data_IF_352598631341
#
_entry.id   IF_352598631341
#
_cell.length_a   1.000
_cell.length_b   1.000
_cell.length_c   1.000
_cell.angle_alpha   90.00
_cell.angle_beta   90.00
_cell.angle_gamma   90.00
#
_symmetry.space_group_name_H-M   'P 1'
#
loop_
_entity.id
_entity.type
_entity.pdbx_description
1 polymer ?
#
# COMPACT_ATOMS: atom_id res chain seq x y z
N UNK A 1 15.40 23.30 -43.99
CA UNK A 1 14.37 21.93 -43.38
C UNK A 1 13.35 21.61 -43.30
N UNK A 2 12.46 20.91 -44.20
CA UNK A 2 11.50 20.81 -44.24
C UNK A 2 10.51 21.33 -43.27
N UNK A 3 9.43 22.08 -43.39
CA UNK A 3 8.34 22.28 -42.50
C UNK A 3 7.40 21.15 -41.96
N UNK A 4 7.23 19.83 -43.02
CA UNK A 4 6.70 18.62 -42.51
C UNK A 4 7.57 17.94 -41.69
N UNK A 5 8.72 18.13 -41.31
CA UNK A 5 9.71 17.19 -40.14
C UNK A 5 9.22 17.92 -39.07
N UNK A 6 9.15 18.95 -38.87
CA UNK A 6 9.19 19.91 -38.04
C UNK A 6 7.66 19.71 -37.11
N UNK A 7 6.85 19.63 -38.00
CA UNK A 7 5.43 19.10 -37.66
C UNK A 7 5.24 17.33 -37.23
N UNK A 8 5.84 16.89 -37.46
CA UNK A 8 5.51 15.42 -37.35
C UNK A 8 6.33 15.72 -35.72
N UNK A 9 8.08 16.36 -35.84
CA UNK A 9 7.96 16.48 -34.14
C UNK A 9 7.25 16.90 -33.50
N UNK A 10 6.31 17.98 -34.17
CA UNK A 10 5.59 18.28 -32.85
C UNK A 10 4.60 17.79 -32.53
N UNK A 11 3.65 16.99 -33.50
CA UNK A 11 2.95 15.48 -33.12
C UNK A 11 3.24 14.56 -32.04
N UNK A 12 4.49 14.37 -32.41
CA UNK A 12 5.22 13.11 -31.49
C UNK A 12 5.25 13.28 -30.19
N UNK A 13 5.56 14.97 -30.27
CA UNK A 13 5.89 15.50 -28.64
C UNK A 13 4.63 15.34 -27.88
N UNK A 14 3.56 15.75 -28.55
CA UNK A 14 2.18 15.58 -28.30
C UNK A 14 1.81 14.56 -27.81
N UNK A 15 2.12 13.21 -28.68
CA UNK A 15 1.36 11.95 -28.34
C UNK A 15 1.87 11.47 -27.27
N UNK A 16 3.40 12.15 -27.14
CA UNK A 16 4.40 11.40 -26.08
C UNK A 16 3.57 12.03 -24.70
N UNK A 17 3.41 13.84 -24.72
CA UNK A 17 2.70 14.19 -24.02
C UNK A 17 1.35 13.73 -22.89
N UNK A 18 0.63 13.18 -23.88
CA UNK A 18 -0.40 12.68 -23.80
C UNK A 18 -0.24 11.31 -23.28
N UNK A 19 0.40 10.42 -23.71
CA UNK A 19 0.68 9.37 -23.31
C UNK A 19 1.32 9.09 -22.03
N UNK A 20 1.84 10.28 -21.54
CA UNK A 20 2.68 10.66 -20.33
C UNK A 20 1.75 10.75 -19.44
N UNK A 21 0.33 11.96 -19.78
CA UNK A 21 -0.32 12.13 -19.21
C UNK A 21 -1.67 10.62 -18.39
N UNK A 22 -1.71 10.09 -19.81
CA UNK A 22 -2.60 8.69 -19.11
C UNK A 22 -1.85 7.58 -18.89
N UNK A 23 -0.07 7.84 -18.78
CA UNK A 23 0.36 7.09 -17.87
C UNK A 23 0.48 7.95 -16.12
N UNK A 24 -0.22 8.40 -15.58
CA UNK A 24 -0.52 9.11 -14.35
C UNK A 24 -1.09 8.23 -13.91
N UNK A 25 -2.17 7.33 -14.56
CA UNK A 25 -2.53 6.32 -14.03
C UNK A 25 -2.16 4.86 -12.97
N UNK A 26 -1.84 5.11 -11.84
CA UNK A 26 -1.28 3.77 -11.18
C UNK A 26 -2.11 2.72 -11.09
N UNK A 27 -1.43 1.34 -10.82
CA UNK A 27 -2.41 0.22 -10.30
C UNK A 27 -2.25 0.08 -8.92
N UNK A 28 -3.36 -0.11 -8.04
CA UNK A 28 -3.54 -0.53 -7.09
C UNK A 28 -3.69 -1.65 -6.50
N UNK A 29 -3.44 -2.29 -5.61
CA UNK A 29 -3.42 -3.55 -5.00
C UNK A 29 -4.23 -3.14 -4.06
N UNK A 30 -5.76 -4.07 -4.14
CA UNK A 30 -6.79 -3.81 -3.30
C UNK A 30 -6.58 -5.14 -2.59
N UNK A 31 -6.51 -4.61 -0.71
CA UNK A 31 -6.46 -6.03 -0.39
C UNK A 31 -7.63 -5.52 0.98
N UNK A 32 -7.79 -6.76 2.15
CA UNK A 32 -8.70 -7.21 3.29
C UNK A 32 -7.92 -6.92 4.28
N UNK A 33 -8.43 -6.62 5.76
CA UNK A 33 -7.47 -6.76 6.91
C UNK A 33 -8.49 -6.86 7.62
N UNK A 34 -8.61 -8.06 8.60
CA UNK A 34 -9.38 -8.53 9.86
C UNK A 34 -10.64 -9.62 9.05
N UNK A 35 -11.38 -9.74 9.88
CA UNK A 35 -12.22 -10.75 10.06
C UNK A 35 -13.65 -9.89 9.08
N UNK A 36 -14.00 -10.82 7.80
CA UNK A 36 -14.71 -9.87 6.87
C UNK A 36 -16.33 -10.06 7.04
N UNK A 37 -16.72 -10.39 8.07
CA UNK A 37 -18.34 -10.31 8.47
C UNK A 37 -19.02 -9.69 7.75
N UNK A 38 -18.53 -8.23 7.55
CA UNK A 38 -19.22 -6.93 7.24
C UNK A 38 -18.57 -6.55 5.74
N UNK A 39 -18.22 -7.35 5.11
CA UNK A 39 -17.59 -6.78 3.88
C UNK A 39 -16.94 -5.82 3.32
N UNK A 40 -16.50 -4.66 4.37
CA UNK A 40 -16.87 -3.49 4.27
C UNK A 40 -15.19 -3.17 4.69
N UNK A 41 -14.32 -4.14 4.89
CA UNK A 41 -12.67 -3.78 5.00
C UNK A 41 -12.13 -3.56 3.90
N UNK A 42 -11.97 -2.94 2.94
CA UNK A 42 -11.42 -3.25 1.87
C UNK A 42 -9.90 -1.65 1.68
N UNK A 43 -8.78 -2.03 1.54
CA UNK A 43 -7.70 -1.32 1.68
C UNK A 43 -6.89 -1.22 0.38
N UNK A 44 -6.36 0.07 -0.01
CA UNK A 44 -5.59 0.15 -0.93
C UNK A 44 -4.26 0.49 -0.88
N UNK A 45 -2.89 0.33 -1.35
CA UNK A 45 -1.91 0.74 -1.87
C UNK A 45 -1.40 0.50 -3.27
N UNK A 46 -0.41 1.78 -3.62
CA UNK A 46 -0.07 2.05 -5.02
C UNK A 46 0.75 0.10 -5.44
N UNK A 47 0.60 -0.22 -6.08
CA UNK A 47 1.80 -1.30 -6.83
C UNK A 47 2.66 -1.22 -6.67
N UNK A 48 3.23 0.20 -6.29
CA UNK A 48 4.53 0.50 -6.70
C UNK A 48 5.35 0.36 -5.51
N UNK A 49 4.44 0.58 -4.09
CA UNK A 49 4.55 0.40 -3.19
C UNK A 49 5.04 -1.37 -2.80
N UNK A 50 4.69 -2.13 -3.38
CA UNK A 50 4.76 -3.35 -3.16
C UNK A 50 6.20 -3.89 -3.66
N UNK A 51 6.52 -5.02 -3.01
CA UNK A 51 7.97 -5.78 -3.35
C UNK A 51 7.32 -6.84 -3.92
N UNK A 52 6.37 -7.83 -2.73
CA UNK A 52 6.21 -9.04 -3.58
C UNK A 52 5.36 -9.29 -2.38
N UNK A 53 4.05 -10.08 -3.22
CA UNK A 53 3.72 -10.87 -1.28
C UNK A 53 3.24 -12.32 -1.25
N UNK A 54 4.13 -12.38 -0.29
CA UNK A 54 4.22 -13.81 0.32
C UNK A 54 3.23 -14.64 1.08
N UNK A 55 3.29 -16.21 0.94
CA UNK A 55 2.43 -16.83 1.32
C UNK A 55 3.53 -17.67 2.10
N UNK A 56 2.90 -18.08 3.78
CA UNK A 56 2.95 -19.47 4.47
C UNK A 56 4.92 -18.63 4.64
N UNK A 57 4.97 -17.51 4.78
CA UNK A 57 6.18 -16.92 5.31
C UNK A 57 6.19 -17.56 6.93
N UNK A 58 7.83 -18.08 7.74
CA UNK A 58 7.72 -18.38 8.80
C UNK A 58 8.27 -17.19 9.26
N UNK A 59 7.33 -16.32 10.46
CA UNK A 59 7.63 -15.71 11.46
C UNK A 59 8.46 -15.67 12.69
N UNK A 60 9.42 -14.91 13.16
CA UNK A 60 9.98 -15.27 14.58
C UNK A 60 9.79 -14.33 15.72
N UNK A 61 9.32 -14.78 16.54
CA UNK A 61 8.58 -13.50 17.73
C UNK A 61 10.01 -12.67 17.83
N UNK A 62 9.65 -11.20 18.34
CA UNK A 62 10.81 -10.48 18.89
C UNK A 62 10.19 -10.30 20.58
N UNK A 63 10.76 -9.97 21.61
CA UNK A 63 10.52 -9.58 23.04
C UNK A 63 10.30 -7.82 22.94
N UNK A 64 9.58 -7.43 23.77
CA UNK A 64 9.35 -6.24 24.23
C UNK A 64 8.83 -5.27 22.85
N UNK A 65 8.33 -5.99 21.88
CA UNK A 65 7.60 -4.90 20.63
C UNK A 65 5.99 -4.79 21.12
N UNK A 66 5.92 -3.64 20.03
CA UNK A 66 4.20 -3.43 20.38
C UNK A 66 3.75 -4.62 20.01
N UNK A 67 2.48 -4.44 20.35
CA UNK A 67 1.05 -6.35 20.07
C UNK A 67 0.88 -6.26 18.56
N UNK A 68 1.14 -4.93 18.16
CA UNK A 68 1.04 -5.24 16.03
C UNK A 68 2.35 -5.78 15.84
N UNK A 69 3.35 -5.66 16.15
CA UNK A 69 5.00 -6.39 15.40
C UNK A 69 4.44 -7.89 16.11
N UNK A 70 4.28 -8.61 14.64
CA UNK A 70 4.08 -9.84 14.82
C UNK A 70 5.97 -10.43 15.59
N UNK A 71 6.61 -10.13 14.57
CA UNK A 71 8.21 -10.21 14.92
C UNK A 71 8.95 -10.28 13.31
N UNK A 72 10.07 -10.65 13.43
CA UNK A 72 10.59 -10.80 11.89
C UNK A 72 10.49 -12.27 11.06
N UNK A 73 10.24 -11.78 9.87
CA UNK A 73 10.55 -12.67 8.89
C UNK A 73 12.11 -12.95 7.94
N UNK A 74 12.71 -13.55 7.16
CA UNK A 74 14.00 -13.40 6.54
C UNK A 74 13.27 -13.72 5.27
N UNK A 75 14.20 -12.54 4.71
CA UNK A 75 14.05 -12.79 2.90
C UNK A 75 15.55 -11.69 2.61
N UNK A 76 15.62 -12.34 1.61
CA UNK A 76 16.86 -12.39 0.53
C UNK A 76 17.90 -12.07 1.68
N UNK A 77 18.27 -12.95 2.88
CA UNK A 77 19.10 -12.79 3.66
C UNK A 77 19.41 -11.74 4.52
N UNK A 78 17.86 -10.69 4.64
CA UNK A 78 17.70 -9.78 5.67
C UNK A 78 16.41 -9.88 6.81
N UNK A 79 16.27 -9.55 7.96
CA UNK A 79 15.09 -9.66 8.32
C UNK A 79 14.13 -8.85 8.27
N UNK A 80 13.05 -8.71 7.74
CA UNK A 80 11.89 -7.92 7.58
C UNK A 80 11.16 -7.83 9.01
N UNK A 81 10.93 -6.76 9.11
CA UNK A 81 9.64 -6.53 10.48
C UNK A 81 7.92 -7.00 10.26
N UNK A 82 7.77 -7.63 10.43
CA UNK A 82 5.39 -8.45 9.94
C UNK A 82 4.88 -7.31 11.44
N UNK A 83 4.70 -6.64 10.52
CA UNK A 83 3.27 -5.88 11.08
C UNK A 83 1.83 -6.35 10.76
N UNK A 84 1.08 -6.97 11.93
CA UNK A 84 -0.39 -6.93 11.50
C UNK A 84 -1.08 -5.60 11.54
N UNK A 85 -1.49 -5.38 10.40
CA UNK A 85 -2.52 -4.00 10.22
C UNK A 85 -3.55 -4.19 10.92
N UNK A 86 -4.47 -5.40 10.88
CA UNK A 86 -5.48 -5.73 12.15
C UNK A 86 -5.10 -5.34 13.32
N UNK A 87 -4.66 -5.46 14.31
CA UNK A 87 -3.95 -5.48 15.69
C UNK A 87 -3.73 -3.86 15.46
N UNK A 88 -2.74 -3.25 14.70
CA UNK A 88 -2.84 -1.70 15.02
C UNK A 88 -3.73 -1.15 14.57
N UNK A 89 -4.81 -1.44 14.02
CA UNK A 89 -6.03 -0.82 14.02
C UNK A 89 -7.14 -0.99 15.15
N UNK A 90 -6.72 -1.97 16.19
CA UNK A 90 -7.37 -2.22 17.48
C UNK A 90 -8.50 -3.50 17.27
N UNK A 91 -8.03 -4.27 15.94
CA UNK A 91 -8.72 -5.45 15.97
C UNK A 91 -8.00 -6.25 16.36
N UNK A 92 -8.92 -7.59 15.88
CA UNK A 92 -8.18 -8.91 16.22
C UNK A 92 -7.00 -9.69 15.18
N UNK A 93 -6.39 -9.99 15.73
CA UNK A 93 -4.70 -10.52 15.30
C UNK A 93 -5.57 -11.41 13.85
N UNK A 94 -4.60 -11.33 12.88
CA UNK A 94 -5.16 -12.13 11.69
C UNK A 94 -4.47 -13.46 11.79
N UNK A 95 -5.33 -14.23 11.24
CA UNK A 95 -4.88 -15.61 11.24
C UNK A 95 -4.54 -16.37 9.64
N UNK A 96 -4.30 -15.09 8.90
CA UNK A 96 -3.39 -15.48 7.16
C UNK A 96 -2.74 -15.12 7.40
N UNK A 97 -1.31 -16.13 6.77
CA UNK A 97 -0.07 -16.14 6.27
C UNK A 97 -0.38 -15.38 5.18
N UNK A 98 -0.47 -14.63 5.18
CA UNK A 98 -0.29 -13.46 3.68
C UNK A 98 0.39 -12.23 4.09
N UNK A 99 0.74 -11.71 3.40
CA UNK A 99 2.37 -10.16 3.41
C UNK A 99 2.76 -9.74 2.37
N UNK A 100 2.69 -8.56 2.72
CA UNK A 100 2.90 -7.63 1.46
C UNK A 100 3.95 -7.03 1.66
N UNK A 101 4.93 -7.29 1.37
CA UNK A 101 6.80 -6.96 1.43
C UNK A 101 6.89 -5.20 0.87
N UNK A 102 6.84 -3.99 1.13
CA UNK A 102 6.91 -2.91 1.32
C UNK A 102 8.28 -2.63 0.31
N UNK A 103 8.02 -2.34 -1.19
CA UNK A 103 9.37 -1.43 -1.76
C UNK A 103 9.93 -0.19 -1.11
N UNK A 104 10.64 -0.35 -0.13
CA UNK A 104 11.50 0.22 0.38
C UNK A 104 12.17 0.37 1.05
N UNK A 105 13.14 0.81 1.93
CA UNK A 105 14.41 0.67 2.44
C UNK A 105 13.95 0.12 3.91
N UNK A 106 12.70 0.78 4.80
CA UNK A 106 12.38 0.02 6.02
C UNK A 106 12.30 -1.63 6.60
N UNK A 107 12.69 -1.98 5.19
CA UNK A 107 12.59 -3.77 5.69
C UNK A 107 10.73 -4.49 6.43
N UNK A 108 10.36 -3.96 6.07
CA UNK A 108 8.78 -3.74 6.37
C UNK A 108 7.96 -4.87 5.87
N UNK A 109 7.11 -5.50 6.41
CA UNK A 109 5.98 -6.57 5.65
C UNK A 109 4.45 -6.07 6.77
N UNK A 110 3.66 -5.97 5.66
CA UNK A 110 2.16 -6.02 6.07
C UNK A 110 1.63 -7.46 6.29
N UNK A 111 0.67 -8.03 7.31
CA UNK A 111 0.17 -8.73 7.40
C UNK A 111 -1.11 -8.41 6.93
N UNK A 112 -1.35 -9.19 5.89
CA UNK A 112 -2.85 -8.90 5.42
C UNK A 112 -4.17 -10.04 5.62
N UNK A 113 -4.94 -9.96 5.45
CA UNK A 113 -6.39 -11.13 5.15
C UNK A 113 -6.15 -11.81 3.85
N UNK A 114 -6.32 -11.42 3.01
CA UNK A 114 -6.78 -11.64 1.81
C UNK A 114 -6.58 -10.01 0.71
N UNK A 115 -5.85 -10.52 -1.00
CA UNK A 115 -5.96 -10.15 -1.94
C UNK A 115 -6.94 -10.08 -2.59
N UNK A 116 -8.06 -9.16 -3.11
CA UNK A 116 -8.62 -8.38 -3.91
C UNK A 116 -8.91 -8.55 -4.97
N UNK A 117 -7.86 -7.61 -5.74
CA UNK A 117 -8.03 -7.06 -6.43
C UNK A 117 -6.42 -6.18 -7.26
N UNK A 118 -6.39 -6.02 -8.44
CA UNK A 118 -5.85 -4.88 -9.08
C UNK A 118 -6.23 -4.38 -9.86
N UNK A 119 -6.08 -2.55 -9.07
CA UNK A 119 -6.99 -1.66 -10.14
C UNK A 119 -6.32 -0.71 -10.34
N UNK A 120 -6.81 -0.02 -11.81
CA UNK A 120 -6.18 0.74 -12.50
C UNK A 120 -7.06 2.07 -12.26
N UNK A 121 -6.55 3.10 -11.57
CA UNK A 121 -6.78 4.47 -11.72
C UNK A 121 -5.99 5.60 -11.20
N UNK A 122 -6.34 6.69 -11.73
CA UNK A 122 -5.39 8.11 -11.23
C UNK A 122 -5.11 8.50 -9.54
N UNK A 123 -4.34 8.59 -9.50
CA UNK A 123 -3.88 9.48 -8.17
C UNK A 123 -5.09 10.59 -7.73
N UNK A 124 -5.49 11.09 -8.90
CA UNK A 124 -6.43 12.21 -8.92
C UNK A 124 -7.87 11.61 -8.52
N UNK A 125 -7.89 10.54 -8.81
CA UNK A 125 -9.46 9.67 -8.22
C UNK A 125 -9.47 9.08 -6.58
N UNK A 126 -8.54 9.73 -5.70
CA UNK A 126 -8.32 9.10 -4.25
C UNK A 126 -8.78 10.79 -3.92
N UNK A 127 -9.81 10.35 -3.32
CA UNK A 127 -10.06 11.52 -2.24
C UNK A 127 -9.91 11.72 -0.51
N UNK A 128 -9.06 12.85 -0.75
CA UNK A 128 -8.26 12.87 0.51
C UNK A 128 -9.07 13.39 1.36
N UNK A 129 -8.74 12.86 2.89
CA UNK A 129 -9.65 12.97 4.17
C UNK A 129 -9.29 14.61 4.67
N UNK A 130 -10.37 15.29 5.14
CA UNK A 130 -10.74 17.00 4.98
C UNK A 130 -9.74 16.80 6.49
N UNK A 131 -9.31 17.93 7.52
CA UNK A 131 -8.14 17.85 8.63
C UNK A 131 -9.50 17.46 9.39
N UNK A 132 -10.50 17.47 9.46
CA UNK A 132 -11.45 17.06 10.33
C UNK A 132 -11.46 15.38 10.78
N UNK A 133 -11.19 14.62 9.48
CA UNK A 133 -11.08 13.31 9.51
C UNK A 133 -9.85 12.97 8.83
N UNK A 134 -8.80 13.34 9.76
CA UNK A 134 -7.66 12.97 9.39
C UNK A 134 -6.76 11.62 10.12
N UNK A 135 -6.52 10.87 9.35
CA UNK A 135 -5.52 9.62 9.54
C UNK A 135 -5.01 9.66 10.67
N UNK A 136 -3.71 9.05 10.31
CA UNK A 136 -2.31 8.24 10.76
C UNK A 136 -1.72 7.65 9.48
N UNK A 137 -2.92 6.60 9.40
CA UNK A 137 -2.46 5.97 8.67
C UNK A 137 -2.85 5.80 7.10
N UNK A 138 -3.95 6.07 7.35
CA UNK A 138 -4.78 6.13 5.45
C UNK A 138 -4.74 8.22 5.14
N UNK A 139 -4.66 7.78 4.25
CA UNK A 139 -4.78 9.58 3.57
C UNK A 139 -6.34 10.26 2.53
N UNK A 140 -7.17 8.80 2.41
CA UNK A 140 -8.36 9.09 1.79
C UNK A 140 -9.08 7.73 1.12
N UNK A 141 -10.02 8.21 0.23
CA UNK A 141 -10.37 6.91 0.00
C UNK A 141 -10.70 6.70 -1.52
N UNK A 142 -10.65 5.68 -2.07
CA UNK A 142 -10.80 5.26 -3.60
C UNK A 142 -11.86 4.77 -4.08
N UNK A 143 -12.54 4.74 -4.73
CA UNK A 143 -13.72 4.13 -5.35
C UNK A 143 -13.30 3.26 -6.36
N UNK A 144 -14.02 2.02 -6.10
CA UNK A 144 -13.75 0.89 -6.66
C UNK A 144 -14.61 -0.23 -7.02
N UNK A 145 -15.49 0.06 -8.21
CA UNK A 145 -16.14 -0.85 -8.15
C UNK A 145 -17.52 -0.89 -7.23
N UNK A 146 -18.30 0.54 -7.10
CA UNK A 146 -18.75 1.17 -6.68
C UNK A 146 -18.52 1.11 -4.86
N UNK A 147 -17.53 0.50 -4.13
CA UNK A 147 -16.79 0.11 -3.07
C UNK A 147 -16.00 1.69 -2.87
N UNK A 148 -16.08 2.16 -1.13
CA UNK A 148 -15.24 2.87 -0.86
C UNK A 148 -13.94 1.96 -0.24
N UNK A 149 -12.88 2.04 -1.11
CA UNK A 149 -11.49 1.65 -0.04
C UNK A 149 -10.67 2.61 0.38
N UNK A 150 -9.91 2.37 1.49
CA UNK A 150 -9.01 3.05 2.48
C UNK A 150 -7.45 2.89 1.88
N UNK A 151 -7.19 4.21 1.23
CA UNK A 151 -5.72 4.44 0.58
C UNK A 151 -4.56 4.58 1.56
N UNK A 152 -3.95 3.74 2.24
CA UNK A 152 -2.63 3.52 2.56
C UNK A 152 -1.74 4.70 2.65
N UNK A 153 -1.37 5.70 3.75
CA UNK A 153 -0.53 6.46 3.70
C UNK A 153 1.16 5.56 3.93
N UNK A 154 2.01 4.92 3.47
CA UNK A 154 2.59 4.10 3.50
C UNK A 154 4.05 4.31 4.17
N UNK A 155 4.29 5.58 3.56
CA UNK A 155 5.46 6.70 4.42
C UNK A 155 5.15 6.77 5.79
N UNK A 156 4.05 7.79 6.07
CA UNK A 156 3.48 8.02 7.17
C UNK A 156 3.17 6.95 8.51
N UNK A 157 2.74 5.79 7.81
CA UNK A 157 2.51 4.38 8.39
C UNK A 157 4.27 4.05 8.88
N UNK A 158 4.61 3.57 8.28
CA UNK A 158 6.38 3.48 8.36
C UNK A 158 7.19 4.31 9.17
N UNK A 159 7.16 5.50 8.97
CA UNK A 159 7.23 6.22 10.22
C UNK A 159 6.97 6.03 11.34
N UNK A 160 5.65 6.19 12.04
CA UNK A 160 4.35 6.09 13.06
C UNK A 160 5.11 5.09 13.56
N UNK A 161 4.99 3.88 12.87
CA UNK A 161 5.77 2.28 13.32
C UNK A 161 6.99 2.31 14.09
N UNK A 162 8.33 3.07 13.22
CA UNK A 162 9.37 2.98 13.84
C UNK A 162 9.40 3.96 15.11
N UNK A 163 8.85 4.93 14.77
CA UNK A 163 9.01 6.01 16.05
C UNK A 163 8.16 5.18 17.36
N UNK A 164 7.42 4.74 17.38
CA UNK A 164 6.42 3.67 18.77
C UNK A 164 8.37 2.32 18.96
N UNK A 165 8.19 1.49 17.56
CA UNK A 165 9.17 0.81 18.10
C UNK A 165 10.73 1.63 19.02
N UNK A 166 10.92 2.15 18.60
CA UNK A 166 12.39 3.43 18.96
C UNK A 166 11.62 3.89 19.97
N UNK A 167 10.51 4.26 20.88
CA UNK A 167 10.20 4.15 22.18
C UNK A 167 9.98 3.69 22.86
N UNK A 168 10.03 2.23 23.03
CA UNK A 168 9.94 0.96 23.51
C UNK A 168 10.88 0.60 24.14
#
# INVERSE_FOLDING_TARGET
MPEEILSLIKSSNRENAEKKQLKKKAVWLIFTIGNQADGKNLYAIPADSVKEILRDATVFPLPFVPPYVNGVLNRYGDPYVVIDSAVLEGKEAQQSMLFIVLNDESHTCLRITDVRDFFTASEKDVIHFSEEELSDYYEGTLKVKNQEVFVLKVQAFIEKVKKEIAAA
#
